data_IF_405800362216
#
_entry.id   IF_405800362216
#
_cell.length_a   1.000
_cell.length_b   1.000
_cell.length_c   1.000
_cell.angle_alpha   90.00
_cell.angle_beta   90.00
_cell.angle_gamma   90.00
#
_symmetry.space_group_name_H-M   'P 1'
#
loop_
_entity.id
_entity.type
_entity.pdbx_description
1 polymer ?
#
# COMPACT_ATOMS: atom_id res chain seq x y z
N UNK A 1 -9.14 -15.08 18.72
CA UNK A 1 -8.19 -15.05 17.85
C UNK A 1 -8.54 -16.02 16.72
N UNK A 2 -7.89 -15.64 15.52
CA UNK A 2 -7.86 -16.54 14.40
C UNK A 2 -6.12 -17.22 14.75
N UNK A 3 -5.80 -18.57 14.66
CA UNK A 3 -4.73 -19.05 14.89
C UNK A 3 -4.11 -18.81 13.69
N UNK A 4 -4.16 -18.17 12.51
CA UNK A 4 -3.43 -17.92 11.25
C UNK A 4 -4.10 -16.56 10.49
N UNK A 5 -3.30 -15.69 9.76
CA UNK A 5 -3.17 -14.94 9.29
C UNK A 5 -4.05 -14.47 7.64
N UNK A 6 -4.74 -13.91 7.22
CA UNK A 6 -5.27 -14.55 6.22
C UNK A 6 -4.61 -12.98 4.86
N UNK A 7 -4.36 -12.75 3.74
CA UNK A 7 -4.20 -11.79 3.17
C UNK A 7 -4.78 -10.50 3.28
N UNK A 8 -6.50 -10.70 3.65
CA UNK A 8 -7.23 -9.20 3.92
C UNK A 8 -6.46 -8.26 5.17
N UNK A 9 -5.77 -9.55 6.19
CA UNK A 9 -5.55 -9.04 7.16
C UNK A 9 -3.94 -8.05 6.99
N UNK A 10 -3.52 -8.60 5.56
CA UNK A 10 -2.72 -7.77 5.80
C UNK A 10 -2.44 -6.50 4.77
N UNK A 11 -3.79 -6.54 4.09
CA UNK A 11 -4.42 -5.62 3.11
C UNK A 11 -5.17 -4.36 4.23
N UNK A 12 -5.27 -4.55 5.10
CA UNK A 12 -5.91 -3.78 5.96
C UNK A 12 -4.89 -2.83 6.32
N UNK A 13 -4.02 -3.70 6.84
CA UNK A 13 -2.06 -2.38 7.63
C UNK A 13 -1.55 -1.88 6.81
N UNK A 14 -1.90 -2.39 5.34
CA UNK A 14 -1.12 -1.94 3.80
C UNK A 14 -0.42 -0.65 4.28
N UNK A 15 -1.68 0.39 4.69
CA UNK A 15 -1.23 2.06 4.35
C UNK A 15 -0.44 2.47 5.91
N UNK A 16 -0.54 2.01 6.98
CA UNK A 16 0.52 2.12 8.13
C UNK A 16 1.36 1.69 7.82
N UNK A 17 1.62 0.63 7.31
CA UNK A 17 3.22 0.01 7.71
C UNK A 17 3.87 0.77 6.27
N UNK A 18 3.34 0.88 5.58
CA UNK A 18 4.11 0.93 3.88
C UNK A 18 4.21 2.33 3.88
N UNK A 19 2.88 3.62 4.12
CA UNK A 19 3.10 4.91 3.67
C UNK A 19 4.33 5.73 3.87
N UNK A 20 5.54 5.35 4.53
CA UNK A 20 6.64 6.26 5.13
C UNK A 20 7.85 5.86 4.51
N UNK A 21 7.28 3.98 4.05
CA UNK A 21 8.63 3.56 3.49
C UNK A 21 8.74 3.18 2.00
N UNK A 22 7.99 4.09 1.30
CA UNK A 22 7.82 4.50 -0.58
C UNK A 22 8.73 5.47 -0.36
N UNK A 23 9.79 5.50 -1.00
CA UNK A 23 10.49 6.82 -1.38
C UNK A 23 9.47 7.15 -3.43
N UNK A 24 9.47 8.04 -3.50
CA UNK A 24 8.94 8.46 -4.93
C UNK A 24 10.04 9.42 -5.25
N UNK A 25 10.25 9.15 -7.04
CA UNK A 25 10.98 9.83 -7.73
C UNK A 25 10.50 11.34 -7.39
N UNK A 26 11.52 12.32 -7.92
CA UNK A 26 11.55 13.60 -8.17
C UNK A 26 10.16 13.79 -8.64
N UNK A 27 10.22 13.63 -10.44
CA UNK A 27 9.39 13.70 -11.04
C UNK A 27 7.51 13.52 -9.92
N UNK A 28 7.78 11.94 -9.87
CA UNK A 28 6.18 11.81 -9.39
C UNK A 28 6.06 12.83 -8.40
N UNK A 29 6.61 13.22 -7.31
CA UNK A 29 6.14 14.84 -6.44
C UNK A 29 6.26 15.50 -7.05
N UNK A 30 6.86 16.08 -7.99
CA UNK A 30 6.35 16.81 -8.82
C UNK A 30 5.19 17.11 -9.91
N UNK A 31 4.63 15.91 -10.19
CA UNK A 31 3.95 15.81 -10.60
C UNK A 31 2.32 15.51 -9.78
N UNK A 32 2.38 15.46 -8.36
CA UNK A 32 1.34 15.11 -7.22
C UNK A 32 1.02 13.97 -6.97
N UNK A 33 2.14 12.96 -7.52
CA UNK A 33 1.56 11.45 -6.75
C UNK A 33 2.20 11.55 -5.56
N UNK A 34 1.27 10.94 -4.68
CA UNK A 34 1.40 10.16 -3.46
C UNK A 34 1.87 9.15 -2.91
N UNK A 35 2.52 8.75 -1.93
CA UNK A 35 2.28 7.27 -1.50
C UNK A 35 1.02 6.70 -1.50
N UNK A 36 0.15 6.98 -0.95
CA UNK A 36 -1.26 6.49 -0.84
C UNK A 36 -1.71 6.51 -2.32
N UNK A 37 -1.74 7.04 -3.04
CA UNK A 37 -1.86 6.72 -4.43
C UNK A 37 -1.40 5.64 -5.15
N UNK A 38 0.00 5.58 -5.36
CA UNK A 38 0.73 4.12 -5.16
C UNK A 38 0.42 2.92 -4.31
N UNK A 39 0.27 3.19 -3.16
CA UNK A 39 -0.35 1.86 -2.28
C UNK A 39 -1.88 1.65 -2.77
N UNK A 40 -2.50 2.48 -2.99
CA UNK A 40 -3.93 2.20 -3.47
C UNK A 40 -3.96 0.89 -4.56
N UNK A 41 -2.99 1.73 -6.08
CA UNK A 41 -2.53 1.08 -7.06
C UNK A 41 -1.68 -0.36 -7.04
N UNK A 42 -0.98 -0.56 -6.06
CA UNK A 42 -0.92 -1.75 -5.70
C UNK A 42 -1.80 -2.54 -5.26
N UNK A 43 -2.81 -1.96 -4.08
CA UNK A 43 -3.58 -2.97 -3.77
C UNK A 43 -4.83 -3.53 -4.60
N UNK A 44 -5.06 -2.87 -5.33
CA UNK A 44 -6.14 -2.97 -6.59
C UNK A 44 -5.32 -4.31 -7.64
N UNK A 45 -3.84 -4.52 -7.75
CA UNK A 45 -3.21 -5.05 -8.37
C UNK A 45 -3.01 -6.35 -7.93
N UNK A 46 -2.70 -6.65 -6.58
CA UNK A 46 -2.69 -7.65 -6.11
C UNK A 46 -3.92 -7.91 -5.19
N UNK A 47 -4.81 -8.59 -5.80
CA UNK A 47 -6.27 -9.03 -5.10
C UNK A 47 -5.84 -9.75 -3.71
N UNK A 48 -6.90 -9.67 -2.60
CA UNK A 48 -7.11 -10.39 -1.71
C UNK A 48 -8.20 -11.59 -1.96
N UNK A 49 -8.29 -12.66 -1.44
CA UNK A 49 -8.90 -13.65 -1.54
C UNK A 49 -10.21 -13.65 -1.08
#
# INVERSE_FOLDING_TARGET
>A
GRDFVSPDDVQEILFDVLRHRILLSFEAEASGVTPDRVLETIRERVPSA
#
